data_IF_804498945607
#
_entry.id   IF_804498945607
#
_cell.length_a   1.000
_cell.length_b   1.000
_cell.length_c   1.000
_cell.angle_alpha   90.00
_cell.angle_beta   90.00
_cell.angle_gamma   90.00
#
_symmetry.space_group_name_H-M   'P 1'
#
loop_
_entity.id
_entity.type
_entity.pdbx_description
1 polymer ?
#
# COMPACT_ATOMS: atom_id res chain seq x y z
N UNK A 1 20.83 8.06 12.88
CA UNK A 1 19.32 8.87 13.34
C UNK A 1 19.07 8.26 12.23
N UNK A 2 17.60 7.78 12.18
CA UNK A 2 17.20 7.73 11.40
C UNK A 2 16.39 8.83 10.78
N UNK A 3 16.14 9.70 9.32
CA UNK A 3 15.99 10.42 9.03
C UNK A 3 14.26 10.23 8.73
N UNK A 4 13.24 9.70 9.45
CA UNK A 4 12.11 9.45 9.04
C UNK A 4 10.81 10.12 8.01
N UNK A 5 11.80 11.39 8.25
CA UNK A 5 10.69 12.57 7.51
C UNK A 5 11.64 13.18 6.13
N UNK A 6 11.96 12.38 5.28
CA UNK A 6 12.20 12.56 4.19
C UNK A 6 10.96 13.33 3.19
N UNK A 7 11.60 14.62 3.02
CA UNK A 7 10.34 15.19 2.08
C UNK A 7 10.20 14.27 0.50
N UNK A 8 9.24 13.42 0.04
CA UNK A 8 9.01 12.68 -0.85
C UNK A 8 9.40 13.72 -2.14
N UNK A 9 10.18 13.22 -2.91
CA UNK A 9 10.66 13.72 -4.52
C UNK A 9 9.94 13.15 -5.48
N UNK A 10 9.51 13.36 -6.09
CA UNK A 10 8.41 13.22 -7.17
C UNK A 10 9.10 12.59 -8.36
N UNK A 11 9.05 10.93 -8.41
CA UNK A 11 9.51 10.16 -9.17
C UNK A 11 9.83 10.50 -10.74
N UNK A 12 10.43 10.16 -11.53
CA UNK A 12 11.00 10.97 -12.84
C UNK A 12 10.08 10.73 -13.94
N UNK A 13 9.17 9.62 -13.42
CA UNK A 13 8.10 8.72 -14.40
C UNK A 13 6.67 9.57 -14.42
N UNK A 14 6.43 10.41 -13.61
CA UNK A 14 5.53 11.26 -12.96
C UNK A 14 6.15 13.07 -13.51
N UNK A 15 4.96 13.37 -13.89
CA UNK A 15 5.24 15.13 -14.42
C UNK A 15 4.17 16.16 -14.20
N UNK A 16 3.92 16.81 -13.40
CA UNK A 16 2.81 17.89 -13.31
C UNK A 16 2.84 18.16 -14.67
N UNK A 17 1.25 18.46 -15.26
CA UNK A 17 0.62 19.22 -16.39
C UNK A 17 0.33 20.61 -15.76
N UNK A 18 0.49 21.27 -15.08
CA UNK A 18 0.47 22.54 -14.59
C UNK A 18 2.07 22.93 -14.02
N UNK A 19 3.26 22.54 -14.31
CA UNK A 19 4.47 22.12 -14.25
C UNK A 19 4.62 23.95 -14.60
N UNK A 20 4.37 25.18 -15.54
CA UNK A 20 4.46 25.78 -15.76
C UNK A 20 3.80 26.74 -14.50
N UNK A 21 2.87 27.00 -13.90
CA UNK A 21 1.86 27.59 -13.13
C UNK A 21 2.57 27.53 -11.55
N UNK A 22 2.54 28.76 -11.05
CA UNK A 22 3.31 28.69 -9.80
C UNK A 22 2.22 27.92 -8.62
N UNK A 23 3.17 26.91 -7.87
CA UNK A 23 2.46 26.50 -6.67
C UNK A 23 1.97 27.25 -5.67
N UNK A 24 0.72 27.12 -5.59
CA UNK A 24 -0.16 27.66 -3.89
C UNK A 24 -0.03 27.38 -2.68
N UNK A 25 -0.11 25.84 -3.27
CA UNK A 25 -0.05 24.76 -2.11
C UNK A 25 0.23 23.57 -2.52
N UNK A 26 0.98 22.89 -1.99
CA UNK A 26 1.81 21.16 -1.61
C UNK A 26 2.46 20.95 -1.23
N UNK A 27 2.22 19.27 -1.22
CA UNK A 27 2.76 18.77 -0.28
C UNK A 27 3.10 16.99 -0.49
N UNK A 28 4.29 16.56 0.08
CA UNK A 28 3.87 14.87 -0.38
C UNK A 28 3.48 14.27 0.91
N UNK A 29 2.90 13.04 1.04
CA UNK A 29 2.53 12.03 2.20
C UNK A 29 2.29 10.88 1.77
N UNK A 30 2.96 10.02 2.79
CA UNK A 30 2.50 8.47 2.94
C UNK A 30 1.60 8.09 3.20
N UNK A 31 0.47 7.71 2.63
CA UNK A 31 -1.11 7.43 2.63
C UNK A 31 -1.69 5.79 3.25
N UNK A 32 -2.39 5.07 3.52
CA UNK A 32 -3.29 3.72 3.15
C UNK A 32 -4.08 4.58 2.43
N UNK A 33 -3.98 3.76 1.39
CA UNK A 33 -5.62 4.19 -0.01
C UNK A 33 -6.21 2.70 0.06
N UNK A 34 -6.73 2.41 1.09
CA UNK A 34 -8.19 1.16 0.83
C UNK A 34 -8.53 1.59 1.98
N UNK A 35 -9.61 0.31 2.37
CA UNK A 35 -10.70 0.23 3.35
C UNK A 35 -9.80 -0.04 4.65
N UNK A 36 -9.43 0.49 5.29
CA UNK A 36 -8.24 0.00 6.71
C UNK A 36 -9.11 -1.10 7.70
N UNK A 37 -10.54 -0.89 7.67
CA UNK A 37 -11.34 -1.64 8.20
C UNK A 37 -11.46 -3.32 7.74
N UNK A 38 -11.60 -3.56 6.22
CA UNK A 38 -11.60 -4.39 5.91
C UNK A 38 -10.42 -5.54 5.61
N UNK A 39 -9.21 -3.98 5.75
CA UNK A 39 -8.03 -4.42 5.69
C UNK A 39 -7.79 -5.50 6.91
N UNK A 40 -8.12 -4.57 8.17
CA UNK A 40 -7.94 -5.14 9.33
C UNK A 40 -8.72 -6.41 9.79
N UNK A 41 -9.46 -6.46 9.31
CA UNK A 41 -10.54 -7.76 9.57
C UNK A 41 -9.81 -8.75 8.65
N UNK A 42 -9.21 -8.84 7.60
CA UNK A 42 -8.71 -9.64 6.55
C UNK A 42 -7.61 -10.17 7.37
N UNK A 43 -6.97 -8.91 7.77
CA UNK A 43 -5.34 -9.68 8.43
C UNK A 43 -5.78 -10.35 9.67
N UNK A 44 -6.59 -9.95 10.71
CA UNK A 44 -7.09 -10.76 11.69
C UNK A 44 -7.07 -12.40 11.44
N UNK A 45 -8.01 -12.38 10.12
CA UNK A 45 -8.65 -13.78 9.70
C UNK A 45 -7.53 -14.29 9.36
N UNK A 46 -6.65 -13.96 8.77
CA UNK A 46 -5.19 -14.80 8.07
C UNK A 46 -4.34 -14.74 8.88
N UNK A 47 -3.85 -14.01 10.18
CA UNK A 47 -2.96 -14.04 11.42
C UNK A 47 -3.63 -15.15 12.13
N UNK A 48 -5.15 -15.70 12.37
CA UNK A 48 -5.43 -16.23 13.59
C UNK A 48 -5.75 -17.59 12.95
N UNK A 49 -6.61 -17.10 11.64
CA UNK A 49 -7.16 -18.94 11.07
C UNK A 49 -5.54 -19.75 9.90
N UNK A 50 -4.78 -19.20 9.85
CA UNK A 50 -3.92 -19.97 8.63
C UNK A 50 -2.61 -19.92 9.34
N UNK A 51 -1.94 -18.92 9.83
CA UNK A 51 -0.96 -18.55 10.77
C UNK A 51 -1.00 -19.16 12.20
N UNK A 52 -2.46 -18.83 12.68
CA UNK A 52 -2.46 -19.23 14.23
C UNK A 52 -2.72 -20.83 14.61
N UNK A 53 -3.51 -21.18 13.48
CA UNK A 53 -3.83 -22.81 13.04
C UNK A 53 -2.35 -23.21 12.68
N UNK A 54 -1.59 -23.05 11.59
CA UNK A 54 -0.38 -23.79 11.41
C UNK A 54 0.77 -23.84 12.74
N UNK A 55 0.74 -22.49 13.34
CA UNK A 55 1.34 -22.65 14.88
C UNK A 55 0.93 -23.61 15.27
N UNK A 56 -0.14 -23.69 15.87
CA UNK A 56 -0.57 -24.55 16.84
C UNK A 56 -0.07 -25.87 16.59
N UNK A 57 -0.58 -26.43 15.03
CA UNK A 57 -0.17 -27.85 14.40
C UNK A 57 1.55 -27.68 14.52
N UNK A 58 2.06 -27.06 14.54
CA UNK A 58 4.02 -26.99 15.21
C UNK A 58 3.95 -27.18 16.46
N UNK A 59 2.81 -26.76 16.89
CA UNK A 59 2.90 -26.50 18.69
C UNK A 59 2.42 -28.52 19.25
N UNK A 60 1.44 -28.98 18.63
CA UNK A 60 1.33 -29.94 18.39
C UNK A 60 2.07 -31.37 18.08
N UNK A 61 2.99 -30.94 17.06
CA UNK A 61 3.80 -32.48 16.59
C UNK A 61 5.21 -32.29 17.13
N UNK A 62 5.43 -32.24 17.93
CA UNK A 62 6.80 -32.28 18.62
C UNK A 62 7.80 -32.83 17.95
N UNK A 63 8.57 -32.76 17.81
CA UNK A 63 9.81 -34.17 17.78
C UNK A 63 10.66 -34.83 18.86
N UNK A 64 10.98 -36.00 18.91
CA UNK A 64 10.66 -36.54 20.06
C UNK A 64 12.18 -35.84 21.07
N UNK A 65 12.78 -35.30 21.11
CA UNK A 65 13.75 -34.26 21.76
C UNK A 65 13.32 -32.94 21.82
N UNK A 66 12.11 -32.98 21.62
CA UNK A 66 11.22 -31.23 21.69
C UNK A 66 11.63 -30.97 23.05
N UNK A 67 11.81 -30.01 23.80
CA UNK A 67 11.64 -29.41 25.43
C UNK A 67 10.37 -28.29 25.09
N UNK A 68 9.61 -28.46 26.27
CA UNK A 68 8.68 -27.55 26.11
C UNK A 68 8.81 -26.01 25.95
N UNK A 69 10.00 -26.02 25.72
CA UNK A 69 10.58 -23.71 25.79
C UNK A 69 10.67 -24.29 24.30
N UNK A 70 11.62 -25.03 23.50
CA UNK A 70 12.16 -25.12 22.17
C UNK A 70 10.56 -25.35 21.81
N UNK A 71 9.50 -26.00 21.87
CA UNK A 71 8.41 -26.09 21.27
C UNK A 71 7.48 -24.60 21.31
N UNK A 72 7.34 -23.91 22.62
CA UNK A 72 6.71 -22.71 22.46
C UNK A 72 7.33 -21.33 21.53
N UNK A 73 8.68 -21.82 21.91
CA UNK A 73 9.75 -20.56 21.14
C UNK A 73 9.71 -20.93 19.94
N UNK A 74 9.96 -21.75 19.02
CA UNK A 74 9.37 -22.42 17.80
C UNK A 74 8.06 -21.92 17.04
N UNK A 75 7.06 -22.33 17.36
CA UNK A 75 5.12 -21.99 17.41
C UNK A 75 5.31 -20.39 17.81
N UNK A 76 5.35 -19.63 18.45
CA UNK A 76 5.48 -18.27 18.91
C UNK A 76 6.37 -17.42 17.84
N UNK A 77 7.63 -18.01 17.48
CA UNK A 77 8.30 -16.96 16.39
C UNK A 77 7.97 -17.33 15.35
N UNK A 78 7.34 -18.69 14.68
CA UNK A 78 6.25 -19.08 13.47
C UNK A 78 5.35 -17.68 13.34
N UNK A 79 4.35 -17.77 14.83
CA UNK A 79 3.47 -16.97 14.57
C UNK A 79 3.55 -15.63 14.19
N UNK A 80 5.11 -15.10 14.46
CA UNK A 80 4.75 -13.61 15.10
C UNK A 80 5.62 -13.26 13.55
N UNK A 81 6.69 -14.39 13.15
CA UNK A 81 7.01 -14.23 12.06
C UNK A 81 6.19 -13.95 10.72
N UNK A 82 5.65 -14.91 10.35
CA UNK A 82 4.49 -14.83 9.27
C UNK A 82 3.16 -14.06 9.71
N UNK A 83 2.58 -13.83 11.21
CA UNK A 83 1.78 -12.07 11.17
C UNK A 83 2.59 -11.00 10.68
N UNK A 84 3.79 -10.81 10.90
CA UNK A 84 4.66 -9.48 10.33
C UNK A 84 4.46 -9.46 8.82
N UNK A 85 5.12 -10.81 8.08
CA UNK A 85 5.03 -10.60 6.66
C UNK A 85 3.32 -10.52 6.17
N UNK A 86 2.28 -10.80 6.89
CA UNK A 86 0.99 -11.07 6.42
C UNK A 86 0.32 -9.21 6.70
N UNK A 87 0.89 -8.78 7.81
CA UNK A 87 0.91 -7.40 7.82
C UNK A 87 1.69 -6.52 6.77
N UNK A 88 2.74 -6.67 6.87
CA UNK A 88 3.89 -6.17 5.16
C UNK A 88 2.78 -6.45 3.88
N UNK A 89 1.39 -7.27 3.95
CA UNK A 89 1.11 -7.26 2.35
C UNK A 89 -0.49 -6.29 2.48
N UNK A 90 -0.63 -6.69 3.64
CA UNK A 90 -2.32 -5.73 4.18
C UNK A 90 -2.80 -4.70 4.11
N UNK A 91 -1.13 -4.03 5.03
CA UNK A 91 -1.04 -2.81 5.25
C UNK A 91 -0.16 -2.22 4.72
N UNK A 92 0.13 -1.96 3.04
CA UNK A 92 1.07 -1.30 2.62
C UNK A 92 0.44 -0.02 2.46
N UNK A 93 1.15 0.99 2.34
CA UNK A 93 1.44 2.47 2.48
C UNK A 93 1.54 2.67 0.81
N UNK A 94 1.02 3.97 0.40
CA UNK A 94 1.79 4.67 -1.03
C UNK A 94 2.02 5.88 -0.82
N UNK A 95 2.88 6.70 -1.76
CA UNK A 95 3.02 7.78 -1.78
C UNK A 95 1.95 8.34 -2.37
N UNK A 96 1.92 9.83 -2.33
CA UNK A 96 1.03 10.66 -2.57
C UNK A 96 1.47 12.39 -2.50
N UNK A 97 1.88 12.60 -3.76
CA UNK A 97 2.13 14.28 -4.05
C UNK A 97 0.62 14.88 -4.83
N UNK A 98 0.61 15.91 -3.60
CA UNK A 98 -0.51 17.24 -4.18
C UNK A 98 0.01 18.40 -4.59
N UNK A 99 -0.31 18.85 -5.35
CA UNK A 99 -0.09 20.31 -6.20
C UNK A 99 -1.02 20.93 -6.49
N UNK A 100 -1.68 22.17 -5.56
CA UNK A 100 -2.55 23.00 -6.34
C UNK A 100 -2.06 24.51 -6.78
N UNK A 101 -2.86 24.29 -7.61
CA UNK A 101 -2.82 25.87 -8.50
C UNK A 101 -3.57 26.76 -8.81
N UNK A 102 -3.68 28.34 -9.86
CA UNK A 102 -4.62 28.68 -10.35
C UNK A 102 -5.91 27.88 -11.30
N UNK A 103 -5.43 27.05 -11.94
CA UNK A 103 -6.11 26.21 -13.00
C UNK A 103 -6.62 25.19 -12.11
N UNK A 104 -6.15 24.39 -11.22
CA UNK A 104 -6.90 23.25 -10.32
C UNK A 104 -5.73 22.22 -9.15
N UNK A 105 -6.47 21.70 -9.55
CA UNK A 105 -5.52 20.53 -8.70
C UNK A 105 -5.39 19.14 -9.26
N UNK A 106 -3.74 19.15 -9.11
CA UNK A 106 -3.16 18.00 -9.63
C UNK A 106 -2.62 16.75 -8.56
N UNK A 107 -2.52 15.53 -8.16
CA UNK A 107 -1.63 14.50 -7.50
C UNK A 107 -1.16 13.52 -8.33
N UNK A 108 0.06 13.20 -7.89
CA UNK A 108 0.56 11.82 -8.44
C UNK A 108 0.09 10.94 -6.89
N UNK A 109 -0.12 9.62 -7.56
CA UNK A 109 0.16 8.34 -6.41
C UNK A 109 1.18 7.95 -7.06
N UNK A 110 1.85 7.30 -6.20
CA UNK A 110 3.02 6.14 -6.47
C UNK A 110 3.35 4.82 -5.58
N UNK A 111 3.97 4.06 -6.28
CA UNK A 111 4.54 2.91 -5.14
C UNK A 111 5.72 2.12 -5.96
N UNK A 112 6.64 2.55 -5.14
CA UNK A 112 7.91 2.02 -5.41
C UNK A 112 7.94 0.83 -5.56
N UNK A 113 8.70 0.03 -5.89
CA UNK A 113 9.43 -1.41 -5.77
C UNK A 113 10.38 -0.93 -4.73
N UNK A 114 10.32 -1.93 -3.70
CA UNK A 114 11.36 -2.16 -2.54
C UNK A 114 12.43 -2.45 -2.83
N UNK A 115 13.57 -1.46 -3.00
CA UNK A 115 15.04 -1.96 -3.58
C UNK A 115 15.44 -3.30 -2.49
N UNK A 116 15.25 -3.19 -0.98
CA UNK A 116 15.85 -4.02 -0.05
C UNK A 116 15.28 -5.22 -0.84
N UNK A 117 14.09 -5.67 -1.58
CA UNK A 117 13.13 -6.97 -1.76
C UNK A 117 14.40 -7.60 -2.79
N UNK A 118 14.97 -7.35 -3.25
CA UNK A 118 15.84 -7.80 -4.47
C UNK A 118 17.35 -8.61 -3.31
N UNK A 119 17.81 -8.08 -2.93
CA UNK A 119 18.85 -8.29 -2.69
C UNK A 119 18.62 -9.31 -0.92
N UNK A 120 17.51 -8.82 0.03
CA UNK A 120 16.57 -9.79 1.08
C UNK A 120 16.55 -11.17 0.12
N UNK A 121 15.94 -11.30 -1.23
CA UNK A 121 15.01 -12.51 -1.60
C UNK A 121 16.38 -13.25 -2.39
N UNK A 122 17.50 -12.80 -2.73
CA UNK A 122 18.77 -13.38 -3.09
C UNK A 122 19.55 -13.87 -1.86
N UNK A 123 19.57 -13.67 -1.09
CA UNK A 123 20.20 -13.87 0.44
C UNK A 123 19.22 -14.92 1.37
N UNK A 124 18.06 -14.36 1.27
CA UNK A 124 16.99 -16.28 1.66
C UNK A 124 17.26 -16.88 0.88
N UNK A 125 16.95 -16.70 -0.54
CA UNK A 125 16.60 -17.97 -0.93
C UNK A 125 18.48 -18.98 -0.88
N UNK A 126 19.15 -18.16 -0.63
CA UNK A 126 20.49 -18.81 -0.68
C UNK A 126 20.79 -19.96 0.81
N UNK A 127 20.35 -18.80 1.82
CA UNK A 127 20.42 -19.51 2.61
C UNK A 127 19.31 -20.80 3.50
N UNK A 128 18.29 -20.39 2.44
CA UNK A 128 17.09 -21.33 2.09
C UNK A 128 17.49 -22.80 1.82
N UNK A 129 18.29 -22.65 0.53
CA UNK A 129 19.36 -23.89 -0.18
C UNK A 129 19.99 -24.79 0.71
N UNK A 130 20.88 -23.97 1.79
CA UNK A 130 21.41 -24.68 2.45
C UNK A 130 20.76 -25.06 3.42
N UNK A 131 20.09 -24.97 4.07
CA UNK A 131 19.25 -25.54 5.26
C UNK A 131 18.46 -27.16 4.09
N UNK A 132 17.81 -26.95 3.24
CA UNK A 132 17.47 -27.83 2.62
C UNK A 132 18.18 -29.03 2.09
N UNK A 133 19.54 -28.60 1.71
CA UNK A 133 20.79 -29.35 1.12
C UNK A 133 20.75 -30.26 2.72
N UNK A 134 21.47 -29.61 3.40
CA UNK A 134 21.26 -29.79 5.13
C UNK A 134 20.42 -30.58 5.35
N UNK A 135 19.05 -30.94 5.26
CA UNK A 135 18.21 -31.87 5.36
C UNK A 135 17.56 -33.09 4.69
N UNK A 136 18.28 -32.79 3.29
CA UNK A 136 18.11 -33.63 2.06
C UNK A 136 19.57 -34.71 2.91
N UNK A 137 20.35 -34.27 3.21
CA UNK A 137 21.45 -35.76 3.85
C UNK A 137 20.82 -36.45 5.07
N UNK A 138 20.00 -36.08 5.58
CA UNK A 138 18.39 -36.69 6.96
C UNK A 138 17.57 -37.79 6.10
N UNK A 139 17.22 -37.09 4.66
CA UNK A 139 16.02 -37.68 4.63
C UNK A 139 16.08 -37.12 2.99
N UNK A 140 16.17 -37.94 1.68
CA UNK A 140 16.19 -37.33 0.41
C UNK A 140 14.35 -36.53 0.28
N UNK A 141 13.54 -37.44 0.46
CA UNK A 141 12.52 -36.38 0.71
C UNK A 141 11.97 -34.43 0.85
N UNK A 142 13.10 -34.17 1.56
CA UNK A 142 13.54 -32.91 1.85
C UNK A 142 13.70 -32.28 0.49
N UNK A 143 14.16 -32.77 -0.63
CA UNK A 143 14.22 -32.11 -1.96
C UNK A 143 13.58 -31.76 -2.85
N UNK A 144 11.81 -32.31 -2.78
CA UNK A 144 10.85 -32.14 -2.92
C UNK A 144 10.58 -30.80 -2.20
N UNK A 145 10.31 -30.60 -0.98
CA UNK A 145 10.43 -29.26 -0.44
C UNK A 145 11.50 -28.35 -0.92
N UNK A 146 13.38 -28.98 -1.40
CA UNK A 146 13.70 -27.73 -1.81
C UNK A 146 13.27 -27.08 -3.33
N UNK A 147 12.20 -27.93 -4.01
CA UNK A 147 11.76 -27.54 -5.22
C UNK A 147 11.10 -26.32 -5.25
N UNK A 148 9.66 -26.48 -4.14
CA UNK A 148 8.59 -25.74 -3.95
C UNK A 148 9.36 -24.41 -3.00
N UNK A 149 10.24 -24.51 -1.87
CA UNK A 149 10.24 -23.62 -1.23
C UNK A 149 11.33 -22.50 -1.86
N UNK A 150 13.05 -22.80 -2.12
CA UNK A 150 14.12 -22.20 -2.47
C UNK A 150 14.42 -22.39 -4.06
N UNK A 151 13.71 -22.88 -4.95
CA UNK A 151 13.27 -23.16 -6.48
C UNK A 151 11.97 -21.87 -6.72
N UNK A 152 10.86 -22.16 -6.25
CA UNK A 152 9.86 -21.18 -6.32
C UNK A 152 10.04 -19.83 -5.90
N UNK A 153 11.33 -19.47 -5.01
CA UNK A 153 11.60 -18.29 -4.24
C UNK A 153 12.95 -17.67 -5.45
N UNK A 154 13.61 -18.65 -5.96
CA UNK A 154 14.44 -18.17 -7.03
C UNK A 154 13.95 -18.25 -8.31
N UNK A 155 13.01 -18.88 -8.59
CA UNK A 155 12.07 -18.13 -9.77
C UNK A 155 11.42 -17.30 -9.86
N UNK A 156 10.81 -16.27 -8.62
CA UNK A 156 10.26 -15.19 -7.90
C UNK A 156 11.31 -13.87 -7.59
N UNK A 157 13.06 -14.27 -7.66
CA UNK A 157 13.56 -13.57 -7.50
C UNK A 157 13.84 -13.15 -9.21
N UNK A 158 14.26 -14.31 -10.17
CA UNK A 158 14.48 -14.05 -11.20
C UNK A 158 13.67 -12.99 -12.08
N UNK A 159 12.06 -13.73 -11.96
CA UNK A 159 10.90 -12.93 -12.55
C UNK A 159 11.20 -11.80 -11.56
N UNK A 160 11.44 -11.16 -10.70
CA UNK A 160 11.37 -9.32 -10.00
C UNK A 160 12.75 -8.67 -10.75
N UNK A 161 14.03 -9.80 -10.98
CA UNK A 161 14.75 -9.14 -11.35
C UNK A 161 14.88 -8.53 -12.70
N UNK A 162 14.90 -9.55 -13.58
CA UNK A 162 14.56 -9.53 -14.85
C UNK A 162 13.05 -9.32 -16.06
N UNK A 163 12.31 -9.06 -15.13
CA UNK A 163 10.82 -9.02 -15.79
C UNK A 163 10.32 -7.42 -15.51
N UNK A 164 10.65 -6.69 -16.52
CA UNK A 164 9.94 -5.16 -16.22
C UNK A 164 8.20 -5.18 -16.03
N UNK A 165 7.70 -6.03 -16.97
CA UNK A 165 6.10 -6.45 -16.86
C UNK A 165 5.98 -6.61 -15.14
N UNK A 166 6.69 -8.20 -14.43
CA UNK A 166 6.35 -7.86 -13.50
C UNK A 166 6.72 -6.67 -12.23
N UNK A 167 8.20 -6.16 -12.36
CA UNK A 167 7.97 -5.03 -11.70
C UNK A 167 6.92 -3.91 -11.81
N UNK A 168 6.73 -3.69 -13.39
CA UNK A 168 4.98 -2.84 -13.33
C UNK A 168 4.07 -2.97 -12.74
N UNK A 169 3.98 -4.41 -12.68
CA UNK A 169 2.18 -4.88 -11.84
C UNK A 169 2.51 -4.62 -10.55
N UNK A 170 3.95 -4.82 -9.87
CA UNK A 170 4.28 -4.14 -8.55
C UNK A 170 4.19 -3.03 -7.96
N UNK A 171 4.63 -1.74 -9.10
CA UNK A 171 4.60 -0.64 -9.13
C UNK A 171 3.11 0.16 -9.91
N UNK A 172 3.07 1.24 -9.17
CA UNK A 172 1.82 2.42 -9.61
C UNK A 172 2.54 3.53 -9.98
N UNK A 173 2.07 4.25 -10.48
CA UNK A 173 2.47 5.50 -11.24
C UNK A 173 1.38 6.15 -11.77
N UNK A 174 0.37 6.78 -11.31
CA UNK A 174 -0.91 7.66 -11.90
C UNK A 174 -0.42 9.08 -11.40
N UNK A 175 -0.80 10.00 -12.08
CA UNK A 175 -1.14 11.03 -12.68
C UNK A 175 -2.42 11.57 -12.48
N UNK A 176 -2.74 12.79 -11.93
CA UNK A 176 -4.55 13.17 -12.45
C UNK A 176 -4.59 14.39 -12.27
N UNK A 177 -5.06 14.95 -12.50
CA UNK A 177 -5.62 17.13 -13.20
C UNK A 177 -6.75 17.07 -12.90
N UNK A 178 -7.58 17.78 -12.26
CA UNK A 178 -8.52 18.48 -12.03
C UNK A 178 -8.91 19.89 -12.53
N UNK A 179 -9.79 20.53 -13.36
CA UNK A 179 -9.88 21.56 -12.88
C UNK A 179 -10.79 22.18 -11.58
N UNK A 180 -10.92 23.63 -11.46
CA UNK A 180 -11.58 23.44 -10.02
C UNK A 180 -12.97 23.64 -10.09
N UNK A 181 -13.70 23.94 -11.34
CA UNK A 181 -14.71 23.61 -12.62
C UNK A 181 -15.39 22.29 -12.59
N UNK A 182 -14.51 21.40 -12.39
CA UNK A 182 -15.05 19.84 -12.63
C UNK A 182 -15.22 19.61 -10.96
N UNK A 183 -14.97 19.97 -9.94
CA UNK A 183 -15.48 19.69 -8.59
C UNK A 183 -16.29 20.03 -8.04
N UNK A 184 -17.65 19.16 -7.59
CA UNK A 184 -18.92 19.17 -6.97
C UNK A 184 -19.37 19.30 -5.65
N UNK A 185 -18.00 18.59 -5.18
CA UNK A 185 -18.57 19.03 -3.34
C UNK A 185 -16.82 18.53 -2.73
N UNK A 186 -16.75 19.47 -1.81
CA UNK A 186 -15.81 19.51 -0.93
C UNK A 186 -16.65 19.10 1.06
N UNK A 187 -16.17 18.25 0.98
CA UNK A 187 -15.63 17.44 2.32
C UNK A 187 -14.80 17.00 3.44
N UNK A 188 -14.95 17.74 4.37
CA UNK A 188 -14.04 17.42 5.69
C UNK A 188 -14.44 16.25 6.30
N UNK A 189 -13.59 15.23 5.88
CA UNK A 189 -13.50 14.14 6.70
C UNK A 189 -13.84 13.94 8.04
N UNK A 190 -14.43 13.45 8.65
CA UNK A 190 -14.58 13.29 9.92
C UNK A 190 -13.82 11.91 11.17
N UNK A 191 -13.92 11.08 10.13
CA UNK A 191 -13.48 9.75 10.73
C UNK A 191 -12.22 9.26 9.63
N UNK A 192 -11.60 10.60 9.21
CA UNK A 192 -10.11 10.07 8.84
C UNK A 192 -9.11 11.15 8.29
N UNK A 193 -7.86 11.20 8.61
CA UNK A 193 -6.98 12.60 7.85
C UNK A 193 -7.20 13.08 6.32
N UNK A 194 -8.57 13.55 5.69
CA UNK A 194 -8.39 13.70 4.86
C UNK A 194 -9.65 14.83 4.49
N UNK A 195 -8.95 15.56 3.26
CA UNK A 195 -10.43 16.23 2.86
C UNK A 195 -10.98 15.89 1.19
N UNK A 196 -12.26 15.29 1.39
CA UNK A 196 -12.82 14.75 0.05
C UNK A 196 -13.39 15.85 -0.94
N UNK A 197 -12.86 15.36 -2.21
CA UNK A 197 -13.17 16.21 -3.40
C UNK A 197 -14.11 15.44 -4.33
N UNK A 198 -15.63 15.54 -4.45
CA UNK A 198 -16.44 15.06 -5.62
C UNK A 198 -16.27 15.77 -6.57
N UNK A 199 -16.02 14.90 -8.04
CA UNK A 199 -15.81 15.83 -9.14
C UNK A 199 -16.96 14.51 -10.13
N UNK A 200 -17.20 15.04 -11.05
CA UNK A 200 -18.38 14.19 -12.07
C UNK A 200 -17.75 14.93 -13.18
N UNK A 201 -17.61 13.30 -13.96
CA UNK A 201 -17.04 13.33 -15.22
C UNK A 201 -18.20 12.78 -16.44
N UNK A 202 -18.65 13.32 -17.39
CA UNK A 202 -19.28 12.70 -18.15
C UNK A 202 -18.22 12.33 -19.31
N UNK A 203 -18.45 11.06 -19.52
CA UNK A 203 -17.72 10.33 -20.59
C UNK A 203 -18.26 10.36 -22.13
N UNK A 204 -17.29 9.82 -22.81
CA UNK A 204 -18.08 10.46 -24.18
C UNK A 204 -18.68 9.76 -24.78
N UNK A 205 -20.03 9.57 -25.39
CA UNK A 205 -20.91 8.53 -25.85
C UNK A 205 -21.43 7.93 -24.60
N UNK A 206 -21.76 8.30 -23.84
CA UNK A 206 -22.71 8.09 -22.41
C UNK A 206 -23.15 9.36 -21.72
N UNK A 207 -24.83 9.22 -21.70
CA UNK A 207 -25.57 10.70 -21.45
C UNK A 207 -25.18 10.81 -19.74
N UNK A 208 -24.82 9.90 -19.33
CA UNK A 208 -24.07 9.71 -17.75
C UNK A 208 -23.36 10.14 -17.17
N UNK A 209 -23.28 11.22 -16.17
CA UNK A 209 -22.39 11.40 -14.89
C UNK A 209 -22.37 10.87 -14.31
N UNK A 210 -20.58 10.43 -14.51
CA UNK A 210 -20.34 9.71 -13.37
C UNK A 210 -19.76 10.29 -12.32
N UNK A 211 -20.07 9.82 -10.93
CA UNK A 211 -19.35 10.97 -9.79
C UNK A 211 -18.61 10.10 -9.22
N UNK A 212 -16.99 10.65 -8.83
CA UNK A 212 -16.43 9.94 -8.20
C UNK A 212 -15.32 11.09 -6.90
N UNK A 213 -14.46 10.25 -6.41
CA UNK A 213 -14.19 11.11 -5.15
C UNK A 213 -12.47 11.05 -5.30
N UNK A 214 -12.00 12.30 -5.37
CA UNK A 214 -10.52 12.43 -4.88
C UNK A 214 -10.28 12.45 -3.11
N UNK A 215 -9.72 11.72 -2.74
CA UNK A 215 -9.02 11.63 -1.98
C UNK A 215 -7.50 12.58 -1.13
N UNK A 216 -8.09 13.59 -0.89
CA UNK A 216 -7.02 14.41 -0.44
C UNK A 216 -5.97 14.31 0.78
N UNK A 217 -5.07 13.63 1.05
CA UNK A 217 -4.25 13.14 1.94
C UNK A 217 -3.95 14.52 2.76
N UNK A 218 -3.88 14.91 4.30
CA UNK A 218 -3.11 15.41 4.87
C UNK A 218 -3.38 14.93 6.30
N UNK A 219 -2.69 15.77 6.93
CA UNK A 219 -2.20 15.90 8.55
C UNK A 219 -3.68 16.33 9.02
N UNK A 220 -4.16 15.47 10.44
CA UNK A 220 -4.73 15.66 11.25
C UNK A 220 -5.19 17.41 11.23
N UNK A 221 -4.04 18.49 11.35
CA UNK A 221 -3.44 19.86 12.14
C UNK A 221 -3.82 20.63 10.65
N UNK A 222 -3.58 19.95 9.54
CA UNK A 222 -3.53 20.47 8.25
C UNK A 222 -5.43 20.74 7.39
N UNK A 223 -5.82 19.91 7.95
CA UNK A 223 -7.23 19.59 6.94
C UNK A 223 -8.48 20.47 7.18
N UNK A 224 -8.24 21.16 8.06
CA UNK A 224 -8.82 22.69 8.20
C UNK A 224 -8.46 23.47 7.36
N UNK A 225 -6.92 23.94 7.10
CA UNK A 225 -6.27 24.70 6.24
C UNK A 225 -6.35 24.44 4.91
N UNK A 226 -6.50 23.27 4.68
CA UNK A 226 -6.48 22.65 3.21
C UNK A 226 -8.10 22.93 2.21
N UNK A 227 -9.06 22.67 3.41
CA UNK A 227 -10.38 22.64 2.95
C UNK A 227 -10.32 23.98 3.26
N UNK A 228 -10.45 25.10 3.93
CA UNK A 228 -10.38 26.84 3.54
C UNK A 228 -9.70 27.28 2.86
N UNK A 229 -8.26 26.58 2.44
CA UNK A 229 -7.72 27.17 1.32
C UNK A 229 -7.78 26.52 -0.49
N UNK A 230 -8.90 25.39 -0.86
CA UNK A 230 -9.36 25.07 -1.66
C UNK A 230 -10.78 25.65 -1.73
N UNK A 231 -11.54 26.22 -0.69
CA UNK A 231 -12.98 26.52 -0.76
C UNK A 231 -13.22 27.84 -1.51
N UNK A 232 -12.59 28.57 -1.83
CA UNK A 232 -12.30 29.91 -2.87
C UNK A 232 -12.30 29.64 -4.21
N UNK A 233 -11.99 28.25 -4.43
CA UNK A 233 -11.25 28.45 -6.07
C UNK A 233 -12.65 27.44 -6.22
N UNK A 234 -13.72 26.86 -5.33
CA UNK A 234 -15.02 26.54 -6.43
C UNK A 234 -16.01 27.41 -6.62
N UNK A 235 -16.87 26.55 -7.25
CA UNK A 235 -17.89 27.49 -7.94
C UNK A 235 -18.99 27.96 -6.95
N UNK A 236 -19.42 29.00 -6.98
CA UNK A 236 -21.13 29.34 -6.04
C UNK A 236 -22.42 28.39 -5.76
N UNK A 237 -22.09 27.58 -4.99
CA UNK A 237 -23.11 26.82 -4.90
C UNK A 237 -22.84 25.68 -5.02
N UNK A 238 -21.10 24.98 -4.59
CA UNK A 238 -20.36 24.18 -4.39
C UNK A 238 -20.87 23.47 -2.56
N UNK A 239 -21.09 22.36 -2.22
CA UNK A 239 -21.71 22.65 -0.84
C UNK A 239 -20.35 22.16 0.09
N UNK A 240 -20.34 22.52 0.92
CA UNK A 240 -19.11 22.50 2.04
C UNK A 240 -19.73 21.91 2.78
N UNK A 241 -18.73 20.66 3.41
CA UNK A 241 -19.74 20.14 4.41
C UNK A 241 -18.65 18.81 5.19
N UNK A 242 -19.12 18.88 6.60
CA UNK A 242 -18.57 17.45 7.04
C UNK A 242 -18.91 16.24 7.01
N UNK A 243 -18.16 15.27 6.47
CA UNK A 243 -18.82 14.09 6.40
C UNK A 243 -17.78 12.93 6.96
N UNK A 244 -18.86 11.75 7.09
CA UNK A 244 -17.61 10.46 6.99
C UNK A 244 -17.61 10.16 5.70
N UNK A 245 -16.05 9.63 5.19
CA UNK A 245 -15.78 9.41 4.28
C UNK A 245 -14.89 8.10 4.09
N UNK A 246 -15.49 7.15 3.20
CA UNK A 246 -14.74 6.00 2.94
C UNK A 246 -13.76 6.16 1.71
N UNK A 247 -12.62 5.35 2.26
CA UNK A 247 -11.40 5.79 1.52
C UNK A 247 -10.88 4.13 0.62
N UNK A 248 -10.80 3.88 0.08
CA UNK A 248 -11.23 4.35 -1.51
C UNK A 248 -12.26 3.81 -1.92
N UNK A 249 -13.82 4.29 -2.08
CA UNK A 249 -14.69 4.14 -2.64
C UNK A 249 -14.86 5.51 -3.70
N UNK A 250 -14.51 5.17 -4.94
CA UNK A 250 -15.48 5.52 -6.29
C UNK A 250 -16.19 4.45 -6.45
N UNK A 251 -17.16 4.31 -6.15
CA UNK A 251 -18.48 3.04 -6.91
C UNK A 251 -19.37 3.46 -5.83
N UNK A 252 -20.62 4.26 -6.59
CA UNK A 252 -21.51 3.79 -6.55
C UNK A 252 -22.22 2.27 -6.64
#
# INVERSE_FOLDING_TARGET
MFKFNKVLDLPSQLQWKYADEPELLGWTIRARNYNTFVANCMFAFLSIVVVGGAAYFLYLNPTPDDGDISRITFSLGFFVFFSLLTASVTHQRMNFAYRFTQSGVEYCKWKDFPKWMLPFLKWFTGVTVLIFIGMASIDPAFLIGALVGPGGMGLMYLSMANSKSYQQMHTQYHHYAFKWEELTQLAIATNREVVDLKYSITLEGEDCKTNWSLNVFCKRKQKVNVAEFIKPYLSSGVPFIRAKVNVPLSTQ
#
